data_IF_730166649831
#
_entry.id   IF_730166649831
#
_cell.length_a   1.000
_cell.length_b   1.000
_cell.length_c   1.000
_cell.angle_alpha   90.00
_cell.angle_beta   90.00
_cell.angle_gamma   90.00
#
_symmetry.space_group_name_H-M   'P 1'
#
loop_
_entity.id
_entity.type
_entity.pdbx_description
1 polymer ?
#
# COMPACT_ATOMS: atom_id res chain seq x y z
N UNK A 1 25.84 8.36 3.36
CA UNK A 1 25.29 7.30 2.97
C UNK A 1 24.29 8.17 1.64
N UNK A 2 23.91 7.57 0.89
CA UNK A 2 22.66 7.94 -0.70
C UNK A 2 21.27 8.04 0.39
N UNK A 3 20.78 9.39 1.05
CA UNK A 3 19.59 9.45 0.96
C UNK A 3 18.34 8.25 0.27
N UNK A 4 17.91 7.40 1.03
CA UNK A 4 16.96 6.56 0.19
C UNK A 4 15.36 7.38 -0.37
N UNK A 5 15.17 7.99 -1.45
CA UNK A 5 14.27 8.29 -1.50
C UNK A 5 12.52 7.29 -1.23
N UNK A 6 11.82 8.20 -0.39
CA UNK A 6 10.75 7.26 0.20
C UNK A 6 9.79 6.62 -1.26
N UNK A 7 8.92 6.56 -1.30
CA UNK A 7 8.54 5.47 -2.04
C UNK A 7 6.39 5.62 -2.10
N UNK A 8 5.98 6.45 -2.49
CA UNK A 8 4.30 6.08 -2.09
C UNK A 8 3.87 5.68 -3.01
N UNK A 9 3.17 4.37 -2.80
CA UNK A 9 2.01 3.78 -4.03
C UNK A 9 0.67 3.84 -3.90
N UNK A 10 0.49 4.72 -4.97
CA UNK A 10 -1.51 5.29 -4.77
C UNK A 10 -2.11 3.62 -5.75
N UNK A 11 -2.86 2.95 -4.78
CA UNK A 11 -3.44 1.81 -5.79
C UNK A 11 -3.18 0.60 -5.61
N UNK A 12 -2.07 0.20 -4.84
CA UNK A 12 -0.93 -0.57 -4.94
C UNK A 12 -1.79 -2.31 -4.48
N UNK A 13 -2.91 -2.07 -3.99
CA UNK A 13 -3.82 -3.40 -4.23
C UNK A 13 -4.54 -3.48 -5.53
N UNK A 14 -4.71 -3.13 -6.45
CA UNK A 14 -4.78 -3.02 -7.87
C UNK A 14 -3.65 -4.59 -8.43
N UNK A 15 -4.22 -4.89 -9.93
CA UNK A 15 -3.52 -6.12 -10.22
C UNK A 15 -2.21 -6.01 -11.02
N UNK A 16 -1.60 -4.30 -11.32
CA UNK A 16 -0.69 -4.25 -11.38
C UNK A 16 0.23 -3.46 -10.18
N UNK A 17 -0.45 -2.92 -9.23
CA UNK A 17 0.27 -2.18 -8.11
C UNK A 17 0.67 -3.40 -7.26
N UNK A 18 0.11 -4.18 -7.16
CA UNK A 18 1.05 -5.59 -6.48
C UNK A 18 2.09 -5.98 -6.65
N UNK A 19 2.65 -5.61 -8.41
CA UNK A 19 4.33 -6.00 -8.51
C UNK A 19 4.92 -4.89 -8.62
N UNK A 20 4.43 -3.79 -8.45
CA UNK A 20 5.22 -2.46 -8.14
C UNK A 20 5.70 -2.38 -6.69
N UNK A 21 4.79 -2.45 -5.92
CA UNK A 21 4.89 -2.73 -4.25
C UNK A 21 5.85 -3.55 -4.14
N UNK A 22 5.96 -4.97 -4.62
CA UNK A 22 7.08 -5.78 -4.64
C UNK A 22 8.46 -5.58 -4.97
N UNK A 23 8.46 -4.81 -6.08
CA UNK A 23 9.91 -4.60 -6.84
C UNK A 23 10.22 -3.34 -6.26
N UNK A 24 9.73 -1.89 -5.44
CA UNK A 24 10.02 -1.33 -4.45
C UNK A 24 10.33 -2.10 -3.34
N UNK A 25 9.76 -3.06 -2.72
CA UNK A 25 10.05 -3.42 -1.47
C UNK A 25 11.52 -4.17 -1.55
N UNK A 26 11.86 -5.23 -3.06
CA UNK A 26 13.66 -5.88 -3.70
C UNK A 26 14.37 -4.69 -3.77
N UNK A 27 14.12 -3.55 -4.05
CA UNK A 27 14.88 -2.52 -4.43
C UNK A 27 15.36 -1.61 -2.87
N UNK A 28 14.98 -2.28 -1.97
CA UNK A 28 15.39 -2.01 -0.44
C UNK A 28 14.67 -0.42 -0.54
N UNK A 29 13.85 0.00 -0.99
CA UNK A 29 13.05 1.15 -0.56
C UNK A 29 12.01 1.75 0.17
N UNK A 30 12.41 2.77 1.39
CA UNK A 30 11.12 3.09 2.40
C UNK A 30 9.96 2.73 1.62
N UNK A 31 8.77 1.73 1.32
CA UNK A 31 7.56 1.90 0.68
C UNK A 31 6.14 2.42 1.64
N UNK A 32 5.44 2.79 1.08
CA UNK A 32 4.39 3.32 1.69
C UNK A 32 3.11 3.02 0.65
N UNK A 33 2.14 2.29 1.36
CA UNK A 33 0.74 1.93 0.29
C UNK A 33 -0.37 2.62 0.91
N UNK A 34 -1.46 3.48 -0.13
CA UNK A 34 -2.30 3.98 0.03
C UNK A 34 -3.25 3.45 0.43
N UNK A 35 -4.12 3.14 1.30
CA UNK A 35 -5.29 2.25 1.29
C UNK A 35 -6.34 3.05 1.98
N UNK A 36 -7.52 2.76 1.26
CA UNK A 36 -9.06 3.53 2.04
C UNK A 36 -9.37 2.48 3.02
N UNK A 37 -9.63 3.05 4.08
CA UNK A 37 -10.37 2.07 4.83
C UNK A 37 -11.61 0.76 4.65
N UNK A 38 -12.47 1.08 3.47
CA UNK A 38 -13.24 0.23 3.20
C UNK A 38 -12.38 -1.03 2.44
N UNK A 39 -11.03 -1.02 2.14
CA UNK A 39 -10.53 -2.33 1.39
C UNK A 39 -9.74 -3.15 2.74
N UNK A 40 -10.25 -3.01 3.86
CA UNK A 40 -9.86 -4.09 4.88
C UNK A 40 -11.31 -4.60 4.91
N UNK A 41 -12.45 -4.46 4.92
CA UNK A 41 -13.28 -5.28 4.85
C UNK A 41 -13.85 -5.95 3.43
N UNK A 42 -12.85 -6.04 2.61
CA UNK A 42 -12.94 -6.70 1.49
C UNK A 42 -11.78 -8.33 2.01
N UNK A 43 -12.43 -9.33 1.67
CA UNK A 43 -11.65 -10.47 2.48
C UNK A 43 -10.53 -10.78 1.69
N UNK A 44 -10.39 -10.37 0.29
CA UNK A 44 -9.53 -10.69 -0.57
C UNK A 44 -8.53 -9.93 -0.53
N UNK A 45 -8.92 -8.74 -0.47
CA UNK A 45 -8.07 -7.50 -0.37
C UNK A 45 -7.06 -7.75 0.94
N UNK A 46 -7.82 -7.65 2.03
CA UNK A 46 -7.08 -8.19 3.66
C UNK A 46 -6.13 -8.77 3.19
N UNK A 47 -6.23 -10.16 2.56
CA UNK A 47 -5.20 -11.12 2.47
C UNK A 47 -3.66 -10.49 2.10
N UNK A 48 -4.23 -9.54 0.92
CA UNK A 48 -2.97 -8.46 0.51
C UNK A 48 -2.28 -7.18 1.39
N UNK A 49 -3.30 -6.95 2.10
CA UNK A 49 -2.42 -5.87 2.97
C UNK A 49 -1.75 -6.76 4.20
N UNK A 50 -2.11 -7.96 4.35
CA UNK A 50 -1.77 -8.61 5.72
C UNK A 50 -0.05 -9.09 5.08
N UNK A 51 -0.22 -9.33 3.71
CA UNK A 51 1.28 -9.71 2.50
C UNK A 51 2.25 -8.42 2.51
N UNK A 52 1.75 -6.96 2.30
CA UNK A 52 2.61 -6.30 2.18
C UNK A 52 3.29 -5.98 3.49
N UNK A 53 2.31 -5.79 4.77
CA UNK A 53 2.89 -6.06 5.81
C UNK A 53 4.02 -6.95 6.74
N UNK A 54 3.76 -8.21 6.19
CA UNK A 54 4.95 -8.99 6.00
C UNK A 54 6.25 -8.62 4.96
N UNK A 55 5.96 -7.68 4.76
CA UNK A 55 7.12 -7.02 3.25
C UNK A 55 7.85 -5.95 3.77
N UNK A 56 7.22 -5.41 5.22
CA UNK A 56 8.00 -4.78 5.62
C UNK A 56 7.11 -3.15 5.10
N UNK A 57 6.14 -3.34 4.33
CA UNK A 57 5.36 -1.89 3.85
C UNK A 57 4.44 -1.36 4.89
N UNK A 58 4.71 -0.15 4.96
CA UNK A 58 3.98 1.04 5.67
C UNK A 58 2.35 1.01 4.80
N UNK A 59 1.27 0.48 5.46
CA UNK A 59 0.41 1.39 5.02
C UNK A 59 -0.70 2.19 5.53
N UNK A 60 -0.84 3.31 4.19
CA UNK A 60 -1.64 4.35 5.04
C UNK A 60 -2.97 4.65 4.57
N UNK A 61 -3.67 4.46 5.24
CA UNK A 61 -4.96 4.62 5.46
C UNK A 61 -6.35 5.91 5.15
N UNK A 62 -6.27 5.94 4.39
CA UNK A 62 -7.19 7.51 4.36
C UNK A 62 -8.81 6.92 4.33
N UNK A 63 -9.81 8.05 5.05
CA UNK A 63 -10.80 8.37 5.05
C UNK A 63 -10.90 9.14 3.73
N UNK A 64 -11.90 8.63 3.14
CA UNK A 64 -12.76 9.37 2.01
C UNK A 64 -14.13 9.53 2.56
N UNK A 65 -14.29 10.65 3.54
CA UNK A 65 -15.66 11.22 4.31
C UNK A 65 -16.16 12.02 3.57
N UNK A 66 -16.77 11.33 1.75
CA UNK A 66 -17.75 12.49 1.46
C UNK A 66 -18.58 12.35 2.10
N UNK A 67 -18.56 13.85 2.67
CA UNK A 67 -20.10 14.24 2.56
C UNK A 67 -21.32 14.12 1.67
N UNK A 68 -21.60 13.80 1.66
CA UNK A 68 -22.71 13.52 0.47
C UNK A 68 -23.75 13.79 1.11
N UNK A 69 -24.07 15.04 1.55
CA UNK A 69 -25.23 16.07 1.88
C UNK A 69 -24.99 17.70 2.03
#
# INVERSE_FOLDING_TARGET
MAEKSKILIIGGTGHVGKFIVGASVKARRPTFVLLRKSTVSDPVKRKMVDNFNNLGVTPLYVSCTINLF
#
